data_IF_663678625753
#
_entry.id   IF_663678625753
#
_cell.length_a   1.000
_cell.length_b   1.000
_cell.length_c   1.000
_cell.angle_alpha   90.00
_cell.angle_beta   90.00
_cell.angle_gamma   90.00
#
_symmetry.space_group_name_H-M   'P 1'
#
loop_
_entity.id
_entity.type
_entity.pdbx_description
1 polymer ?
#
# COMPACT_ATOMS: atom_id res chain seq x y z
N UNK A 1 -1.10 15.19 1.18
CA UNK A 1 0.64 14.83 2.32
C UNK A 1 1.20 15.63 2.63
N UNK A 2 1.87 16.44 3.69
CA UNK A 2 2.72 17.56 3.49
C UNK A 2 3.94 16.70 4.04
N UNK A 3 4.79 17.01 3.08
CA UNK A 3 6.01 16.35 2.82
C UNK A 3 6.88 17.25 3.74
N UNK A 4 7.16 17.01 5.00
CA UNK A 4 8.32 17.35 5.75
C UNK A 4 9.81 16.65 5.69
N UNK A 5 10.66 17.89 5.71
CA UNK A 5 11.92 17.51 5.53
C UNK A 5 12.48 17.31 7.01
N UNK A 6 13.08 16.43 8.11
CA UNK A 6 13.87 16.48 9.28
C UNK A 6 15.26 16.46 9.09
N UNK A 7 16.03 16.76 10.02
CA UNK A 7 17.06 17.15 10.39
C UNK A 7 17.75 15.55 11.12
N UNK A 8 16.87 14.66 12.02
CA UNK A 8 17.17 13.62 12.46
C UNK A 8 15.92 13.11 12.46
N UNK A 9 16.06 11.48 12.84
CA UNK A 9 15.17 10.41 12.90
C UNK A 9 14.51 10.68 14.29
N UNK A 10 15.16 11.41 15.73
CA UNK A 10 14.66 11.81 16.99
C UNK A 10 13.50 12.52 16.43
N UNK A 11 13.80 13.55 15.86
CA UNK A 11 13.10 14.88 15.07
C UNK A 11 11.55 14.53 14.42
N UNK A 12 11.54 13.03 14.05
CA UNK A 12 10.60 12.96 13.49
C UNK A 12 9.00 12.04 14.75
N UNK A 13 9.60 11.82 15.59
CA UNK A 13 8.91 11.54 16.81
C UNK A 13 7.69 12.19 17.25
N UNK A 14 6.39 11.58 17.50
CA UNK A 14 5.46 12.92 17.43
C UNK A 14 4.93 13.39 15.87
N UNK A 15 5.35 13.35 14.51
CA UNK A 15 4.93 13.30 13.44
C UNK A 15 4.25 12.45 12.67
N UNK A 16 3.29 11.74 13.86
CA UNK A 16 2.04 11.08 13.07
C UNK A 16 1.04 12.08 12.61
N UNK A 17 0.41 11.19 11.26
CA UNK A 17 -0.56 12.19 10.54
C UNK A 17 -1.77 12.17 11.45
N UNK A 18 -2.30 11.46 12.30
CA UNK A 18 -3.24 10.74 13.27
C UNK A 18 -2.93 9.93 14.40
N UNK A 19 -3.42 10.44 15.29
CA UNK A 19 -2.90 9.79 16.59
C UNK A 19 -3.64 8.31 16.90
N UNK A 20 -3.79 7.76 17.71
CA UNK A 20 -4.10 6.57 17.40
C UNK A 20 -5.92 6.36 17.93
N UNK A 21 -5.75 7.64 18.93
CA UNK A 21 -7.54 7.98 19.65
C UNK A 21 -7.94 9.10 18.51
N UNK A 22 -7.36 9.52 17.73
CA UNK A 22 -8.19 10.22 16.60
C UNK A 22 -9.24 9.61 15.31
N UNK A 23 -10.26 9.95 15.82
CA UNK A 23 -11.32 9.19 15.06
C UNK A 23 -11.25 9.31 13.78
N UNK A 24 -10.63 10.29 13.24
CA UNK A 24 -10.07 10.57 11.73
C UNK A 24 -9.50 9.49 11.08
N UNK A 25 -8.62 8.75 11.78
CA UNK A 25 -7.35 7.95 11.53
C UNK A 25 -8.30 6.69 10.89
N UNK A 26 -9.28 6.02 11.19
CA UNK A 26 -10.16 5.15 10.54
C UNK A 26 -10.62 5.66 8.96
N UNK A 27 -11.14 6.97 8.99
CA UNK A 27 -11.58 7.49 7.69
C UNK A 27 -10.63 7.78 7.19
N UNK A 28 -9.13 8.09 6.93
CA UNK A 28 -8.15 8.18 6.78
C UNK A 28 -7.55 7.05 5.89
N UNK A 29 -7.28 6.09 6.85
CA UNK A 29 -6.92 4.72 6.10
C UNK A 29 -7.98 4.34 5.26
N UNK A 30 -9.44 3.95 5.24
CA UNK A 30 -10.56 3.61 4.52
C UNK A 30 -10.89 4.68 3.13
N UNK A 31 -10.16 6.29 3.02
CA UNK A 31 -10.13 6.55 2.24
C UNK A 31 -8.84 6.39 1.04
N UNK A 32 -7.90 5.69 1.83
CA UNK A 32 -6.08 5.62 0.97
C UNK A 32 -6.62 4.43 0.66
N UNK A 33 -7.25 3.52 1.09
CA UNK A 33 -7.61 2.11 0.49
C UNK A 33 -8.32 2.42 -0.51
N UNK A 34 -9.29 2.63 -0.93
CA UNK A 34 -10.67 3.18 -1.77
C UNK A 34 -9.64 3.74 -2.83
N UNK A 35 -8.57 4.76 -2.38
CA UNK A 35 -8.02 5.85 -3.65
C UNK A 35 -7.24 4.24 -3.87
N UNK A 36 -6.48 3.29 -3.86
CA UNK A 36 -5.71 2.73 -4.16
C UNK A 36 -6.27 1.83 -4.62
N UNK A 37 -7.52 1.09 -4.18
CA UNK A 37 -8.26 0.12 -5.19
C UNK A 37 -8.87 0.78 -6.18
N UNK A 38 -9.19 2.27 -6.71
CA UNK A 38 -9.23 2.54 -7.93
C UNK A 38 -8.42 2.97 -8.94
N UNK A 39 -7.25 3.47 -7.98
CA UNK A 39 -6.03 3.83 -9.23
C UNK A 39 -5.09 2.02 -9.44
N UNK A 40 -4.72 1.40 -8.63
CA UNK A 40 -3.88 0.42 -8.82
C UNK A 40 -4.94 -0.84 -9.30
N UNK A 41 -5.75 -1.29 -8.14
CA UNK A 41 -6.88 -1.83 -8.47
C UNK A 41 -6.33 -3.39 -7.77
N UNK A 42 -5.33 -3.57 -7.09
CA UNK A 42 -4.75 -4.28 -6.43
C UNK A 42 -5.57 -6.22 -6.12
N UNK A 43 -5.09 -7.26 -6.89
CA UNK A 43 -6.25 -8.95 -6.35
C UNK A 43 -4.46 -9.42 -5.87
N UNK A 44 -5.30 -9.66 -4.83
CA UNK A 44 -4.85 -10.49 -3.98
C UNK A 44 -5.43 -12.13 -4.03
N UNK A 45 -5.00 -13.13 -4.54
CA UNK A 45 -5.87 -14.56 -4.32
C UNK A 45 -6.48 -14.99 -3.36
N UNK A 46 -7.63 -15.07 -2.87
CA UNK A 46 -8.24 -15.03 -1.52
C UNK A 46 -7.92 -16.65 -1.21
N UNK A 47 -7.54 -16.87 0.66
CA UNK A 47 -7.49 -17.96 0.91
C UNK A 47 -6.47 -17.50 1.98
N UNK A 48 -6.22 -18.27 3.41
CA UNK A 48 -4.95 -18.20 4.04
C UNK A 48 -4.12 -19.34 3.64
N UNK A 49 -2.87 -18.69 3.56
CA UNK A 49 -1.77 -19.28 2.88
C UNK A 49 -0.83 -19.70 4.39
N UNK A 50 -0.68 -21.28 4.73
CA UNK A 50 0.37 -21.52 5.38
C UNK A 50 1.55 -22.03 5.12
N UNK A 51 2.60 -21.16 5.42
CA UNK A 51 3.91 -21.09 5.48
C UNK A 51 4.73 -21.48 6.63
N UNK A 52 5.92 -21.98 6.40
CA UNK A 52 6.43 -22.87 6.75
C UNK A 52 8.02 -21.99 7.62
N UNK A 53 8.09 -20.70 7.13
CA UNK A 53 9.13 -19.69 7.36
C UNK A 53 8.53 -18.19 6.87
N UNK A 54 9.35 -16.95 7.50
CA UNK A 54 8.87 -15.92 6.95
C UNK A 54 9.46 -15.92 5.96
N UNK A 55 10.57 -15.62 5.39
CA UNK A 55 10.71 -16.04 3.51
C UNK A 55 9.93 -16.27 2.59
N UNK A 56 9.37 -17.49 3.12
CA UNK A 56 8.22 -17.95 2.06
C UNK A 56 6.73 -17.32 2.02
N UNK A 57 6.74 -16.56 3.38
CA UNK A 57 5.61 -15.68 3.14
C UNK A 57 5.91 -14.35 2.23
N UNK A 58 7.18 -13.87 2.62
CA UNK A 58 7.58 -12.89 2.00
C UNK A 58 7.41 -12.59 0.52
N UNK A 59 8.04 -14.22 -0.12
CA UNK A 59 8.07 -14.53 -1.39
C UNK A 59 6.94 -14.64 -2.13
N UNK A 60 6.11 -15.23 -1.29
CA UNK A 60 4.81 -15.43 -1.81
C UNK A 60 3.88 -13.77 -2.66
N UNK A 61 4.26 -12.63 -0.91
CA UNK A 61 3.38 -11.67 -1.02
C UNK A 61 4.01 -11.00 -1.94
N UNK A 62 5.54 -10.77 -2.51
CA UNK A 62 6.03 -10.34 -3.68
C UNK A 62 5.71 -10.95 -4.73
N UNK A 63 5.49 -12.48 -4.86
CA UNK A 63 4.97 -12.33 -6.22
C UNK A 63 3.42 -11.59 -6.78
N UNK A 64 2.45 -12.15 -5.71
CA UNK A 64 1.12 -11.04 -6.06
C UNK A 64 1.51 -9.68 -6.05
N UNK A 65 2.65 -9.10 -5.57
CA UNK A 65 2.73 -7.16 -5.51
C UNK A 65 3.31 -7.13 -7.08
N UNK A 66 4.32 -8.41 -7.54
CA UNK A 66 4.96 -7.76 -8.98
C UNK A 66 3.49 -8.15 -10.06
N UNK A 67 2.93 -9.12 -9.53
CA UNK A 67 1.81 -9.26 -10.60
C UNK A 67 0.84 -7.86 -10.78
N UNK A 68 0.40 -7.77 -9.53
CA UNK A 68 -0.58 -6.05 -9.59
C UNK A 68 -0.31 -5.01 -10.16
N UNK A 69 1.73 -5.00 -10.17
CA UNK A 69 2.48 -4.11 -10.61
C UNK A 69 2.65 -4.09 -12.38
N UNK A 70 2.80 -5.61 -12.85
CA UNK A 70 2.05 -5.79 -14.26
C UNK A 70 1.18 -5.37 -15.03
N UNK A 71 0.55 -5.76 -14.21
CA UNK A 71 -0.97 -5.39 -14.93
C UNK A 71 -1.53 -3.56 -14.78
N UNK A 72 -0.69 -3.56 -13.83
CA UNK A 72 -1.10 -1.60 -13.53
C UNK A 72 -0.50 -1.22 -14.88
N UNK A 73 0.45 -1.72 -15.13
CA UNK A 73 2.01 -1.18 -16.28
C UNK A 73 0.90 -1.30 -17.43
N UNK A 74 0.26 -2.47 -17.84
CA UNK A 74 -0.21 -2.45 -19.02
C UNK A 74 -1.58 -1.84 -19.07
N UNK A 75 -2.63 -1.41 -18.10
CA UNK A 75 -3.71 -0.40 -18.38
C UNK A 75 -2.73 0.74 -18.83
N UNK A 76 -2.30 1.02 -17.92
CA UNK A 76 -1.58 2.71 -18.15
C UNK A 76 -1.38 2.96 -19.85
N UNK A 77 -0.65 1.91 -20.43
CA UNK A 77 -0.01 1.55 -21.49
C UNK A 77 -0.99 1.96 -22.73
N UNK A 78 -1.91 0.91 -22.18
CA UNK A 78 -3.58 0.89 -22.74
C UNK A 78 -4.34 1.92 -23.33
N UNK A 79 -4.51 2.93 -21.97
CA UNK A 79 -4.82 4.00 -22.04
C UNK A 79 -4.16 4.90 -22.34
N UNK A 80 -2.83 5.20 -22.79
CA UNK A 80 -2.54 6.46 -23.73
C UNK A 80 -2.29 5.99 -24.75
N UNK A 81 -2.19 5.14 -25.79
CA UNK A 81 -2.18 4.51 -26.95
C UNK A 81 -3.90 4.92 -27.49
N UNK A 82 -4.79 5.13 -27.04
CA UNK A 82 -6.07 5.79 -27.19
C UNK A 82 -6.67 7.22 -27.52
#
# INVERSE_FOLDING_TARGET
MPVRKFKSVEEMDGNTWYDRSDPRLFRAIRTTWEFAQRVTRPRFPPGVYKHRTIEEAEELRESWEQANFAAFRQRRHESTTR
#
